data_IF_873024877911
#
_entry.id   IF_873024877911
#
_cell.length_a   1.000
_cell.length_b   1.000
_cell.length_c   1.000
_cell.angle_alpha   90.00
_cell.angle_beta   90.00
_cell.angle_gamma   90.00
#
_symmetry.space_group_name_H-M   'P 1'
#
loop_
_entity.id
_entity.type
_entity.pdbx_description
1 polymer ?
#
# COMPACT_ATOMS: atom_id res chain seq x y z
N UNK A 1 -5.39 12.10 -0.12
CA UNK A 1 -4.46 10.66 -0.47
C UNK A 1 -3.78 10.64 0.86
N UNK A 2 -3.42 9.65 1.21
CA UNK A 2 -2.50 9.73 2.26
C UNK A 2 -1.37 9.36 2.15
N UNK A 3 0.32 9.42 2.02
CA UNK A 3 1.49 9.10 2.23
C UNK A 3 1.97 8.37 2.42
N UNK A 4 2.29 7.33 2.35
CA UNK A 4 3.76 6.18 3.06
C UNK A 4 4.41 5.77 2.41
N UNK A 5 5.15 4.71 2.67
CA UNK A 5 6.23 3.81 2.47
C UNK A 5 5.96 2.15 2.60
N UNK A 6 6.11 1.65 1.66
CA UNK A 6 6.02 0.24 2.01
C UNK A 6 7.21 -0.03 2.84
N UNK A 7 6.81 -0.79 3.86
CA UNK A 7 7.47 -1.66 4.60
C UNK A 7 7.82 -2.83 4.15
N UNK A 8 7.04 -3.27 3.43
CA UNK A 8 7.15 -5.14 2.81
C UNK A 8 6.47 -5.32 2.05
N UNK A 9 6.51 -6.17 0.80
CA UNK A 9 5.57 -6.88 0.08
C UNK A 9 6.08 -8.08 -0.83
N UNK A 10 5.24 -9.38 0.00
CA UNK A 10 5.61 -10.33 -1.02
C UNK A 10 4.50 -10.82 -2.51
N UNK A 11 5.23 -10.67 -3.29
CA UNK A 11 4.87 -11.21 -4.62
C UNK A 11 3.99 -12.07 -4.69
N UNK A 12 4.37 -13.01 -4.16
CA UNK A 12 3.88 -14.77 -3.70
C UNK A 12 2.56 -14.73 -3.35
N UNK A 13 2.35 -13.77 -2.08
CA UNK A 13 0.92 -13.34 -1.13
C UNK A 13 0.12 -13.01 -1.70
N UNK A 14 0.90 -11.97 -2.25
CA UNK A 14 -0.09 -11.00 -3.06
C UNK A 14 -0.74 -9.47 -1.71
N UNK A 15 0.39 -9.76 -0.54
CA UNK A 15 -0.16 -8.36 0.10
C UNK A 15 1.27 -8.07 1.41
N UNK A 16 1.06 -6.97 1.48
CA UNK A 16 2.19 -6.48 2.48
C UNK A 16 1.53 -5.26 3.22
N UNK A 17 2.38 -4.28 3.91
CA UNK A 17 2.12 -3.70 4.54
C UNK A 17 2.48 -1.90 4.17
N UNK A 18 2.26 -1.15 3.92
CA UNK A 18 2.72 0.08 4.10
C UNK A 18 2.80 1.00 5.76
N UNK A 19 3.89 1.35 5.74
CA UNK A 19 4.14 2.28 7.23
C UNK A 19 3.48 4.06 6.41
N UNK A 20 3.22 4.64 7.44
CA UNK A 20 3.05 5.73 7.26
C UNK A 20 2.73 7.03 8.86
N UNK A 21 3.46 8.16 8.35
CA UNK A 21 3.32 9.14 9.60
C UNK A 21 2.61 9.18 10.65
N UNK A 22 2.33 9.54 11.95
CA UNK A 22 1.19 9.54 13.16
C UNK A 22 0.64 8.11 13.16
N UNK A 23 0.75 7.06 12.55
CA UNK A 23 -0.43 5.73 12.73
C UNK A 23 0.27 4.47 12.65
N UNK A 24 -0.65 3.24 12.81
CA UNK A 24 0.32 2.34 12.34
C UNK A 24 -0.06 1.77 11.13
N UNK A 25 0.63 0.71 10.77
CA UNK A 25 0.84 0.11 9.45
C UNK A 25 -0.49 0.21 8.85
N UNK A 26 -0.24 0.20 7.44
CA UNK A 26 -1.54 0.04 6.54
C UNK A 26 -1.50 -1.61 5.99
N UNK A 27 -2.61 -2.49 6.04
CA UNK A 27 -2.47 -3.43 5.19
C UNK A 27 -2.68 -2.95 3.67
N UNK A 28 -1.54 -3.83 2.82
CA UNK A 28 -2.13 -3.52 1.46
C UNK A 28 -2.36 -4.82 0.61
N UNK A 29 -3.10 -5.24 -0.19
CA UNK A 29 -3.65 -6.24 -1.00
C UNK A 29 -2.88 -6.00 -2.43
N UNK A 30 -2.63 -6.84 -3.20
CA UNK A 30 -2.13 -6.67 -4.83
C UNK A 30 -3.37 -5.64 -5.36
N UNK A 31 -4.59 -6.50 -4.98
CA UNK A 31 -6.11 -5.71 -5.89
C UNK A 31 -6.17 -4.43 -6.03
N UNK A 32 -5.42 -3.71 -4.49
CA UNK A 32 -5.41 -2.35 -4.73
C UNK A 32 -4.60 -1.08 -4.69
N UNK A 33 -3.83 -2.25 -5.70
CA UNK A 33 -2.33 -1.39 -6.19
C UNK A 33 -3.37 -0.91 -7.57
N UNK A 34 -3.58 0.61 -8.06
CA UNK A 34 -3.82 0.66 -8.69
C UNK A 34 -2.42 1.40 -9.94
N UNK A 35 -2.89 1.41 -11.25
CA UNK A 35 -1.84 1.70 -12.29
C UNK A 35 -1.69 0.80 -13.39
N UNK A 36 -1.41 1.41 -14.26
CA UNK A 36 -1.19 0.56 -15.85
C UNK A 36 0.00 -0.76 -15.35
N UNK A 37 -0.18 -1.69 -15.58
CA UNK A 37 0.44 -3.35 -15.75
C UNK A 37 1.18 -3.35 -14.27
N UNK A 38 1.12 -2.49 -13.48
CA UNK A 38 2.44 -2.59 -12.16
C UNK A 38 1.49 -2.77 -10.53
N UNK A 39 1.10 -4.39 -10.52
CA UNK A 39 0.78 -4.59 -9.01
C UNK A 39 1.90 -5.09 -8.25
N UNK A 40 2.47 -4.40 -8.20
CA UNK A 40 4.03 -5.32 -7.31
C UNK A 40 5.07 -3.64 -6.70
N UNK A 41 4.70 -3.59 -5.04
CA UNK A 41 5.61 -2.74 -4.67
C UNK A 41 6.71 -3.56 -3.93
N UNK A 42 7.79 -2.35 -3.73
CA UNK A 42 9.27 -2.84 -3.19
C UNK A 42 9.09 -2.42 -2.52
N UNK A 43 9.82 -2.70 -1.43
CA UNK A 43 10.41 -2.18 -0.06
C UNK A 43 10.99 -1.05 -0.08
N UNK A 44 10.53 0.08 0.40
CA UNK A 44 11.11 1.47 0.63
C UNK A 44 10.36 2.52 -0.90
N UNK A 45 9.57 1.65 -1.28
CA UNK A 45 9.09 2.54 -2.21
C UNK A 45 7.93 3.62 -1.81
N UNK A 46 7.86 5.14 -2.17
CA UNK A 46 7.26 6.06 -1.76
C UNK A 46 5.53 5.38 -2.93
N UNK A 47 4.60 5.50 -2.00
CA UNK A 47 3.14 5.62 -2.52
C UNK A 47 2.27 6.33 -1.78
N UNK A 48 1.11 6.65 -2.15
CA UNK A 48 -0.25 7.26 -1.75
C UNK A 48 -1.17 6.62 -1.85
N UNK A 49 -2.04 6.72 -1.07
CA UNK A 49 -3.10 5.87 -1.12
C UNK A 49 -4.39 6.42 0.16
N UNK A 50 -5.41 5.71 0.07
CA UNK A 50 -6.44 5.62 0.99
C UNK A 50 -6.92 4.91 1.62
N UNK A 51 -7.14 4.73 2.99
CA UNK A 51 -7.64 3.95 4.22
C UNK A 51 -9.03 3.92 4.28
N UNK A 52 -9.51 2.91 4.29
CA UNK A 52 -10.75 2.09 4.30
C UNK A 52 -10.70 1.17 5.38
N UNK A 53 -11.38 0.56 6.09
CA UNK A 53 -11.90 -0.39 7.37
C UNK A 53 -12.14 -1.68 6.52
N UNK A 54 -11.31 -2.71 6.40
CA UNK A 54 -11.58 -4.35 6.25
C UNK A 54 -11.77 -4.94 6.92
N UNK A 55 -11.45 -6.15 6.49
CA UNK A 55 -11.52 -7.67 7.57
C UNK A 55 -9.96 -7.56 8.29
N UNK A 56 -9.29 -7.01 7.99
CA UNK A 56 -8.04 -7.11 9.34
C UNK A 56 -7.79 -5.61 9.65
N UNK A 57 -8.94 -5.45 9.68
CA UNK A 57 -8.70 -3.62 10.54
C UNK A 57 -8.67 -2.65 8.90
N UNK A 58 -7.67 -1.51 9.23
CA UNK A 58 -7.28 -0.52 8.15
C UNK A 58 -6.60 -1.14 7.43
N UNK A 59 -7.00 -1.17 6.18
CA UNK A 59 -6.96 -0.99 4.81
C UNK A 59 -6.32 -0.13 3.78
N UNK A 60 -5.40 -0.32 3.02
CA UNK A 60 -4.91 0.60 1.47
C UNK A 60 -5.82 0.36 0.72
N UNK A 61 -6.29 1.51 -0.02
CA UNK A 61 -6.96 1.65 -1.22
C UNK A 61 -6.46 2.50 -2.38
N UNK A 62 -6.81 1.65 -3.30
CA UNK A 62 -6.22 3.03 -4.28
C UNK A 62 -4.64 3.22 -4.19
N UNK A 63 -4.00 2.59 -3.68
CA UNK A 63 -2.54 2.66 -4.23
C UNK A 63 -2.03 3.04 -5.30
N UNK A 64 -1.15 3.76 -5.53
CA UNK A 64 -0.68 4.35 -6.61
C UNK A 64 0.93 4.90 -5.66
N UNK A 65 1.80 4.92 -7.05
CA UNK A 65 3.52 5.55 -6.58
C UNK A 65 3.40 6.94 -6.63
N UNK A 66 4.25 7.12 -5.84
CA UNK A 66 4.21 8.53 -5.62
C UNK A 66 5.15 9.04 -6.69
N UNK A 67 4.93 9.52 -7.57
CA UNK A 67 6.02 9.89 -8.74
C UNK A 67 6.09 11.53 -8.47
N UNK A 68 6.73 11.81 -8.19
CA UNK A 68 6.96 13.59 -8.13
C UNK A 68 8.41 13.92 -8.73
#
# INVERSE_FOLDING_TARGET
MIQGKVKWFSKEKGYGFIERDGGPDVFVHYSAITGAGYRNLEEGEQVVFEIVNGQRGLQAANVAKNVV
#
